data_IF_392345209674
#
_entry.id   IF_392345209674
#
_cell.length_a   1.000
_cell.length_b   1.000
_cell.length_c   1.000
_cell.angle_alpha   90.00
_cell.angle_beta   90.00
_cell.angle_gamma   90.00
#
_symmetry.space_group_name_H-M   'P 1'
#
loop_
_entity.id
_entity.type
_entity.pdbx_description
1 polymer ?
#
# COMPACT_ATOMS: atom_id res chain seq x y z
N UNK A 1 -43.14 -4.90 -3.09
CA UNK A 1 -42.93 -4.68 -4.63
C UNK A 1 -41.65 -4.24 -4.09
N UNK A 2 -40.27 -5.38 -4.40
CA UNK A 2 -39.01 -4.77 -3.78
C UNK A 2 -37.90 -5.29 -5.33
N UNK A 3 -37.11 -3.89 -5.52
CA UNK A 3 -37.26 -3.88 -6.83
C UNK A 3 -35.36 -4.37 -6.40
N UNK A 4 -35.19 -5.34 -7.36
CA UNK A 4 -34.00 -6.00 -7.67
C UNK A 4 -32.66 -4.92 -7.67
N UNK A 5 -31.73 -4.65 -6.89
CA UNK A 5 -30.69 -4.42 -7.15
C UNK A 5 -29.95 -4.97 -8.76
N UNK A 6 -29.79 -4.87 -9.04
CA UNK A 6 -29.40 -4.90 -10.67
C UNK A 6 -27.88 -5.17 -10.61
N UNK A 7 -27.21 -6.39 -10.21
CA UNK A 7 -25.08 -6.45 -9.91
C UNK A 7 -25.01 -6.52 -11.26
N UNK A 8 -24.08 -5.23 -11.78
CA UNK A 8 -23.69 -4.93 -13.24
C UNK A 8 -22.87 -6.30 -13.22
N UNK A 9 -22.32 -6.77 -14.18
CA UNK A 9 -21.37 -7.96 -14.20
C UNK A 9 -20.17 -6.98 -14.32
N UNK A 10 -19.06 -7.50 -13.82
CA UNK A 10 -17.41 -7.31 -14.01
C UNK A 10 -16.84 -6.67 -13.43
N UNK A 11 -16.49 -6.51 -12.16
CA UNK A 11 -15.25 -6.18 -11.23
C UNK A 11 -15.07 -6.92 -9.91
N UNK A 12 -14.55 -7.47 -9.42
CA UNK A 12 -14.08 -7.69 -7.72
C UNK A 12 -13.97 -6.55 -7.50
N UNK A 13 -14.27 -6.89 -5.90
CA UNK A 13 -14.44 -5.58 -4.89
C UNK A 13 -13.09 -5.01 -5.19
N UNK A 14 -12.77 -3.47 -5.30
CA UNK A 14 -12.51 -2.34 -5.56
C UNK A 14 -11.25 -2.54 -4.76
N UNK A 15 -9.64 -2.75 -5.19
CA UNK A 15 -8.63 -2.83 -4.44
C UNK A 15 -8.90 -1.71 -3.30
N UNK A 16 -9.60 -0.54 -3.06
CA UNK A 16 -9.86 0.06 -1.85
C UNK A 16 -10.80 -0.43 -1.05
N UNK A 17 -11.62 -1.16 -1.33
CA UNK A 17 -12.72 -1.97 -0.75
C UNK A 17 -11.89 -3.23 -0.05
N UNK A 18 -10.81 -3.89 -0.50
CA UNK A 18 -10.41 -5.31 -0.25
C UNK A 18 -9.30 -4.44 0.79
N UNK A 19 -8.65 -3.50 1.00
CA UNK A 19 -7.89 -2.84 1.71
C UNK A 19 -8.87 -2.51 3.32
N UNK A 20 -10.03 -1.96 2.66
CA UNK A 20 -10.65 -1.68 3.90
C UNK A 20 -11.19 -2.52 4.39
N UNK A 21 -12.14 -3.75 4.18
CA UNK A 21 -12.28 -5.09 5.00
C UNK A 21 -10.67 -5.90 5.29
N UNK A 22 -10.00 -5.77 4.72
CA UNK A 22 -8.72 -6.11 5.25
C UNK A 22 -7.75 -5.62 6.62
N UNK A 23 -8.07 -4.09 6.49
CA UNK A 23 -7.48 -3.19 7.82
C UNK A 23 -8.58 -3.45 8.91
N UNK A 24 -10.31 -3.71 8.53
CA UNK A 24 -11.08 -4.02 9.71
C UNK A 24 -10.48 -5.24 10.53
N UNK A 25 -10.32 -6.23 9.46
CA UNK A 25 -9.84 -7.69 10.25
C UNK A 25 -8.74 -7.20 11.17
N UNK A 26 -7.62 -6.91 10.75
CA UNK A 26 -6.58 -6.45 11.26
C UNK A 26 -6.43 -5.62 12.45
N UNK A 27 -7.78 -4.52 12.71
CA UNK A 27 -7.78 -3.83 14.11
C UNK A 27 -8.42 -5.14 15.04
N UNK A 28 -9.30 -6.03 14.53
CA UNK A 28 -9.20 -7.45 15.08
C UNK A 28 -8.71 -8.01 16.41
N UNK A 29 -7.07 -7.89 15.33
CA UNK A 29 -5.71 -8.59 15.82
C UNK A 29 -5.12 -7.75 16.91
N UNK A 30 -4.71 -8.48 18.14
CA UNK A 30 -3.74 -7.67 19.08
C UNK A 30 -2.55 -7.89 18.24
N UNK A 31 -1.48 -7.91 17.30
CA UNK A 31 -0.53 -8.41 16.43
C UNK A 31 0.20 -6.70 16.14
N UNK A 32 1.45 -6.40 16.63
CA UNK A 32 2.00 -5.80 16.11
C UNK A 32 2.15 -5.26 14.59
N UNK A 33 1.85 -4.79 13.80
CA UNK A 33 1.81 -4.78 12.23
C UNK A 33 1.89 -3.08 12.00
N UNK A 34 2.59 -2.83 10.92
CA UNK A 34 3.11 -1.84 10.11
C UNK A 34 2.29 -1.98 8.92
N UNK A 35 2.27 -0.68 8.77
CA UNK A 35 1.36 -0.13 7.26
C UNK A 35 2.35 0.76 6.94
N UNK A 36 2.52 0.59 5.47
CA UNK A 36 3.32 1.83 4.87
C UNK A 36 2.13 1.96 3.74
N UNK A 37 1.72 3.52 3.66
CA UNK A 37 1.42 4.65 2.46
C UNK A 37 2.15 5.12 1.48
N UNK A 38 2.64 3.97 0.02
CA UNK A 38 3.25 5.10 -1.04
C UNK A 38 2.13 6.21 -1.66
N UNK A 39 2.57 7.44 -1.64
CA UNK A 39 1.85 8.19 -1.83
C UNK A 39 2.02 8.66 -3.90
N UNK A 40 2.30 7.77 -4.63
CA UNK A 40 2.46 7.93 -6.09
C UNK A 40 1.85 9.03 -6.77
N UNK A 41 0.73 9.22 -6.37
CA UNK A 41 -0.24 9.81 -6.50
C UNK A 41 0.24 11.26 -6.26
N UNK A 42 1.55 11.79 -5.52
CA UNK A 42 2.14 12.86 -5.74
C UNK A 42 2.82 13.55 -6.42
N UNK A 43 3.70 12.23 -6.94
CA UNK A 43 4.55 12.38 -7.75
C UNK A 43 4.20 12.99 -9.13
N UNK A 44 5.14 13.20 -10.16
CA UNK A 44 4.90 13.80 -11.43
C UNK A 44 3.99 12.77 -12.39
N UNK A 45 3.43 12.79 -13.33
CA UNK A 45 2.48 11.74 -13.91
C UNK A 45 3.00 11.31 -14.69
N UNK A 46 4.75 11.43 -15.16
CA UNK A 46 5.05 10.33 -15.67
C UNK A 46 5.74 9.21 -14.78
N UNK A 47 5.86 9.36 -13.38
CA UNK A 47 6.26 8.61 -12.75
C UNK A 47 4.88 7.81 -12.08
N UNK A 48 3.75 8.10 -12.89
CA UNK A 48 2.53 7.60 -12.53
C UNK A 48 2.53 6.26 -13.35
N UNK A 49 2.57 5.73 -14.65
CA UNK A 49 2.88 5.06 -15.66
C UNK A 49 2.80 3.59 -14.74
N UNK A 50 1.85 2.77 -15.41
CA UNK A 50 1.67 1.17 -15.16
C UNK A 50 2.68 0.62 -14.73
N UNK A 51 3.54 0.92 -15.51
CA UNK A 51 5.59 0.04 -15.10
C UNK A 51 5.73 0.90 -14.22
N UNK A 52 6.13 2.48 -13.67
CA UNK A 52 6.55 2.41 -12.42
C UNK A 52 5.51 1.99 -11.24
N UNK A 53 4.66 2.23 -11.33
CA UNK A 53 3.92 1.40 -10.34
C UNK A 53 3.85 -0.17 -10.04
N UNK A 54 3.68 -0.60 -10.66
CA UNK A 54 4.38 -2.36 -11.15
C UNK A 54 5.52 -2.22 -9.68
N UNK A 55 6.64 -1.60 -10.81
CA UNK A 55 8.27 -1.45 -9.83
C UNK A 55 8.06 -1.62 -8.46
N UNK A 56 7.34 -0.18 -8.49
CA UNK A 56 7.37 -0.16 -6.94
C UNK A 56 7.01 -1.05 -5.94
N UNK A 57 5.94 -1.19 -6.51
CA UNK A 57 4.79 -2.75 -5.99
C UNK A 57 6.10 -4.03 -5.40
N UNK A 58 6.16 -4.46 -6.86
CA UNK A 58 7.77 -5.16 -6.46
C UNK A 58 8.49 -5.14 -5.81
N UNK A 59 8.90 -4.14 -5.25
CA UNK A 59 9.73 -3.68 -4.07
C UNK A 59 9.65 -4.49 -2.97
N UNK A 60 8.31 -4.26 -2.72
CA UNK A 60 8.03 -4.84 -1.02
C UNK A 60 7.52 -6.36 -1.34
N UNK A 61 7.43 -7.28 -2.79
CA UNK A 61 7.22 -8.13 -3.24
C UNK A 61 7.61 -9.48 -1.75
N UNK A 62 9.47 -9.10 -1.40
CA UNK A 62 10.05 -9.69 -0.33
C UNK A 62 9.64 -9.67 1.09
N UNK A 63 9.14 -8.41 1.12
CA UNK A 63 8.67 -8.05 2.75
C UNK A 63 7.66 -8.50 3.00
N UNK A 64 6.50 -8.50 2.20
CA UNK A 64 5.20 -9.15 2.50
C UNK A 64 5.49 -10.62 2.38
N UNK A 65 6.25 -11.34 1.68
CA UNK A 65 6.20 -12.54 2.00
C UNK A 65 7.12 -13.02 2.76
N UNK A 66 7.99 -12.44 3.78
CA UNK A 66 8.44 -12.69 4.70
C UNK A 66 7.65 -12.40 6.05
N UNK A 67 7.01 -11.45 5.92
CA UNK A 67 5.93 -10.99 7.17
C UNK A 67 4.50 -11.17 6.99
N UNK A 68 4.03 -12.07 6.39
CA UNK A 68 2.72 -12.06 6.27
C UNK A 68 2.12 -11.04 6.04
N UNK A 69 2.62 -10.40 4.83
CA UNK A 69 2.02 -9.03 4.30
C UNK A 69 1.25 -8.85 3.47
N UNK A 70 0.62 -7.96 2.61
CA UNK A 70 -0.59 -7.79 1.93
C UNK A 70 0.18 -6.49 1.07
N UNK A 71 0.15 -6.21 -0.26
CA UNK A 71 0.30 -4.82 -0.76
C UNK A 71 -1.07 -4.58 -2.21
N UNK A 72 -1.49 -3.40 -2.00
CA UNK A 72 -2.90 -3.10 -2.89
C UNK A 72 -2.85 -1.73 -3.19
N UNK A 73 -3.13 -1.60 -4.49
CA UNK A 73 -2.38 -0.71 -5.48
C UNK A 73 -3.55 0.17 -6.00
N UNK A 74 -3.97 1.18 -5.24
CA UNK A 74 -5.03 1.98 -5.04
C UNK A 74 -5.52 2.64 -6.62
N UNK A 75 -6.65 3.03 -6.78
CA UNK A 75 -6.46 3.36 -7.96
C UNK A 75 -6.06 4.82 -8.70
N UNK A 76 -5.90 6.11 -7.58
CA UNK A 76 -5.25 6.86 -7.57
C UNK A 76 -3.47 6.28 -7.60
N UNK A 77 -3.25 5.28 -8.01
CA UNK A 77 -2.08 4.85 -8.42
C UNK A 77 -0.64 4.66 -6.42
N UNK A 78 -1.62 5.02 -6.07
CA UNK A 78 -1.01 4.89 -4.05
C UNK A 78 -0.85 3.68 -4.54
N UNK A 79 0.29 3.40 -3.55
CA UNK A 79 0.24 1.82 -3.08
C UNK A 79 0.51 1.67 -1.37
N UNK A 80 -0.79 0.92 -0.92
CA UNK A 80 -0.76 0.69 0.53
C UNK A 80 0.05 -1.10 0.95
N UNK A 81 0.88 -0.82 1.49
CA UNK A 81 1.72 -2.09 2.44
C UNK A 81 0.70 -2.19 3.84
N UNK A 82 1.14 -3.96 4.12
CA UNK A 82 0.69 -3.74 5.57
C UNK A 82 1.70 -4.84 5.46
N UNK A 83 2.50 -5.60 6.69
CA UNK A 83 3.10 -6.29 7.21
C UNK A 83 3.12 -6.77 8.84
N UNK A 84 3.36 -8.36 9.07
CA UNK A 84 3.81 -7.86 10.72
C UNK A 84 4.98 -8.50 11.03
N UNK A 85 4.62 -7.46 11.87
CA UNK A 85 6.57 -7.75 12.86
C UNK A 85 7.79 -7.50 12.00
N UNK A 86 7.69 -7.12 11.04
CA UNK A 86 8.97 -6.61 9.90
C UNK A 86 9.73 -5.51 10.57
N UNK A 87 10.85 -6.02 10.99
CA UNK A 87 11.77 -5.23 11.68
C UNK A 87 11.87 -3.68 10.97
N UNK A 88 12.19 -2.65 11.60
CA UNK A 88 12.19 -1.16 11.39
C UNK A 88 12.96 -1.38 10.67
N UNK A 89 14.53 -2.04 10.42
CA UNK A 89 15.54 -1.54 9.68
C UNK A 89 15.21 -1.97 8.15
N UNK A 90 14.58 -2.84 8.07
CA UNK A 90 13.87 -3.81 6.86
C UNK A 90 13.03 -3.29 6.27
N UNK A 91 12.42 -2.86 7.13
CA UNK A 91 10.97 -1.53 6.43
C UNK A 91 11.65 -0.50 5.94
N UNK A 92 12.73 0.16 6.58
CA UNK A 92 13.56 1.71 5.87
C UNK A 92 14.44 1.06 4.88
N UNK A 93 14.90 -0.24 4.75
CA UNK A 93 15.69 -0.34 3.86
C UNK A 93 14.78 -0.29 2.34
N UNK A 94 13.79 -1.13 2.64
CA UNK A 94 13.04 -1.40 1.42
C UNK A 94 12.39 0.11 1.11
N UNK A 95 12.08 1.39 2.04
CA UNK A 95 11.94 2.55 1.65
C UNK A 95 12.76 3.07 0.70
N UNK A 96 13.79 2.94 1.46
CA UNK A 96 15.21 3.48 0.76
C UNK A 96 15.66 2.97 -0.45
N UNK A 97 14.90 2.19 -0.99
CA UNK A 97 14.94 1.36 -2.54
C UNK A 97 14.09 2.09 -3.36
N UNK A 98 12.69 1.76 -2.92
CA UNK A 98 11.31 2.57 -3.71
C UNK A 98 12.13 4.36 -3.66
N UNK A 99 12.56 5.36 -2.59
CA UNK A 99 12.90 6.41 -2.76
C UNK A 99 14.33 6.40 -3.98
N UNK A 100 14.74 5.55 -3.92
CA UNK A 100 16.05 5.26 -5.24
C UNK A 100 15.37 5.45 -6.57
N UNK A 101 14.28 4.51 -6.76
CA UNK A 101 13.54 4.11 -8.22
C UNK A 101 12.73 5.70 -8.88
N UNK A 102 12.69 6.61 -7.38
CA UNK A 102 12.33 7.63 -7.98
C UNK A 102 12.95 9.03 -7.28
N UNK A 103 14.10 9.04 -7.51
CA UNK A 103 15.58 9.85 -6.96
C UNK A 103 15.64 11.22 -8.45
N UNK A 104 14.90 10.98 -9.51
CA UNK A 104 15.25 12.02 -10.18
C UNK A 104 13.64 13.02 -10.06
N UNK A 105 12.47 12.67 -9.53
CA UNK A 105 11.36 13.29 -9.01
C UNK A 105 11.92 13.82 -7.85
N UNK A 106 11.67 15.34 -8.07
CA UNK A 106 12.24 16.20 -7.01
C UNK A 106 11.24 15.85 -5.22
N UNK A 107 10.19 15.10 -5.23
CA UNK A 107 8.91 14.49 -4.84
C UNK A 107 9.33 13.29 -4.11
N UNK A 108 10.30 12.60 -4.45
CA UNK A 108 11.14 11.35 -4.39
C UNK A 108 12.26 11.27 -3.26
N UNK A 109 12.83 12.95 -2.88
CA UNK A 109 13.41 13.31 -1.90
C UNK A 109 12.56 13.88 -0.88
N UNK A 110 11.20 13.64 -0.95
CA UNK A 110 9.89 14.07 0.40
C UNK A 110 9.38 12.88 1.31
N UNK A 111 8.59 13.42 1.54
CA UNK A 111 7.67 12.56 2.76
C UNK A 111 6.28 11.63 1.66
N UNK A 112 6.82 11.51 0.89
CA UNK A 112 6.16 10.58 -0.21
C UNK A 112 5.29 8.76 0.50
N UNK A 113 6.11 8.45 1.11
CA UNK A 113 6.44 6.88 1.97
C UNK A 113 5.61 7.83 3.53
N UNK A 114 4.54 7.45 3.62
CA UNK A 114 4.30 6.99 5.29
C UNK A 114 4.08 6.02 5.75
N UNK A 115 4.60 6.04 7.36
CA UNK A 115 4.10 4.62 8.31
C UNK A 115 3.86 5.39 9.02
N UNK A 116 2.62 3.82 9.11
CA UNK A 116 1.96 3.95 9.92
C UNK A 116 1.97 2.42 11.25
N UNK A 117 2.01 2.62 12.49
CA UNK A 117 2.52 1.75 13.58
C UNK A 117 1.04 1.27 13.85
N UNK A 118 0.98 0.04 14.31
CA UNK A 118 -0.77 -0.54 15.02
C UNK A 118 -1.13 0.49 16.38
N UNK A 119 0.28 0.85 16.83
CA UNK A 119 0.21 1.86 18.29
C UNK A 119 0.00 3.33 18.10
N UNK A 120 0.03 3.64 16.75
CA UNK A 120 -0.70 5.01 16.72
C UNK A 120 -1.97 4.95 15.96
N UNK A 121 -2.97 4.11 16.02
CA UNK A 121 -4.29 4.33 15.73
C UNK A 121 -4.48 4.02 13.73
N UNK A 122 -4.61 2.81 13.49
CA UNK A 122 -4.96 2.01 12.18
C UNK A 122 -7.04 2.16 12.69
N UNK A 123 -7.40 3.01 12.90
CA UNK A 123 -8.63 3.76 13.33
C UNK A 123 -9.47 4.85 12.95
#
# INVERSE_FOLDING_TARGET
MSSPVMSRPGKGPSQEYLLLDHLNRLGQSREERIGLHVHLSRLKPYNRKEHHTRVAAATFDSLIQAYEGQTFVLSNSDIFLTCKGAPPAEVDTTIAKVRFLFSDDPLGQGRFVEKMMTKDRIV
#
